data_IF_712375621762
#
_entry.id   IF_712375621762
#
_cell.length_a   1.000
_cell.length_b   1.000
_cell.length_c   1.000
_cell.angle_alpha   90.00
_cell.angle_beta   90.00
_cell.angle_gamma   90.00
#
_symmetry.space_group_name_H-M   'P 1'
#
loop_
_entity.id
_entity.type
_entity.pdbx_description
1 polymer ?
#
# COMPACT_ATOMS: atom_id res chain seq x y z
N UNK A 1 -27.34 -12.22 -4.36
CA UNK A 1 -25.78 -11.41 -4.29
C UNK A 1 -25.24 -11.04 -5.57
N UNK A 2 -25.31 -11.49 -6.94
CA UNK A 2 -25.12 -11.47 -8.10
C UNK A 2 -25.66 -9.98 -8.67
N UNK A 3 -27.06 -10.08 -9.19
CA UNK A 3 -27.17 -8.98 -9.30
C UNK A 3 -27.29 -7.37 -8.46
N UNK A 4 -27.03 -7.59 -7.44
CA UNK A 4 -26.40 -6.49 -6.55
C UNK A 4 -24.85 -5.56 -6.74
N UNK A 5 -24.03 -7.01 -7.22
CA UNK A 5 -22.62 -6.51 -7.55
C UNK A 5 -22.84 -5.67 -8.75
N UNK A 6 -23.87 -6.30 -9.61
CA UNK A 6 -23.98 -5.93 -11.09
C UNK A 6 -24.60 -4.50 -10.97
N UNK A 7 -25.17 -4.26 -9.97
CA UNK A 7 -25.83 -2.84 -10.39
C UNK A 7 -24.76 -1.51 -9.50
N UNK A 8 -24.36 -2.49 -8.98
CA UNK A 8 -22.91 -1.18 -7.92
C UNK A 8 -21.73 -1.19 -8.94
N UNK A 9 -21.46 -2.69 -10.07
CA UNK A 9 -20.65 -2.30 -10.85
C UNK A 9 -21.36 -1.30 -11.99
N UNK A 10 -22.63 -1.17 -12.15
CA UNK A 10 -23.15 -0.53 -13.15
C UNK A 10 -22.69 1.24 -12.73
N UNK A 11 -22.82 1.27 -11.46
CA UNK A 11 -22.77 2.70 -10.96
C UNK A 11 -21.29 3.38 -11.10
N UNK A 12 -20.18 2.27 -10.45
CA UNK A 12 -18.96 2.37 -11.16
C UNK A 12 -18.41 3.11 -12.01
N UNK A 13 -19.12 1.86 -13.31
CA UNK A 13 -18.66 2.02 -14.14
C UNK A 13 -19.44 3.59 -15.40
N UNK A 14 -20.61 3.96 -14.91
CA UNK A 14 -21.47 5.79 -14.83
C UNK A 14 -20.38 6.33 -13.82
N UNK A 15 -20.15 6.23 -12.68
CA UNK A 15 -19.15 7.37 -12.29
C UNK A 15 -17.64 7.61 -13.28
N UNK A 16 -17.19 6.53 -13.95
CA UNK A 16 -15.77 6.43 -14.12
C UNK A 16 -15.65 7.25 -15.99
N UNK A 17 -16.99 6.89 -16.35
CA UNK A 17 -17.16 7.88 -17.60
C UNK A 17 -17.37 9.30 -17.15
N UNK A 18 -17.81 9.03 -16.63
CA UNK A 18 -18.66 10.63 -15.76
C UNK A 18 -17.05 11.64 -15.19
N UNK A 19 -15.99 11.01 -15.21
CA UNK A 19 -14.95 11.71 -13.78
C UNK A 19 -14.65 13.19 -14.77
N UNK A 20 -14.39 13.30 -15.82
CA UNK A 20 -14.02 14.66 -16.13
C UNK A 20 -14.67 15.74 -16.65
N UNK A 21 -16.14 15.05 -16.19
CA UNK A 21 -17.52 16.40 -17.42
C UNK A 21 -18.33 16.69 -16.30
N UNK A 22 -17.86 16.99 -14.72
CA UNK A 22 -18.37 17.05 -13.65
C UNK A 22 -19.90 15.93 -13.33
N UNK A 23 -19.15 15.28 -12.01
CA UNK A 23 -20.16 14.56 -11.90
C UNK A 23 -21.54 14.75 -10.88
N UNK A 24 -22.64 14.66 -11.10
CA UNK A 24 -23.66 14.87 -10.25
C UNK A 24 -24.67 13.52 -10.18
N UNK A 25 -24.65 13.52 -8.33
CA UNK A 25 -25.19 12.41 -7.95
C UNK A 25 -26.76 12.11 -8.28
N UNK A 26 -27.54 13.62 -8.83
CA UNK A 26 -28.94 13.33 -9.42
C UNK A 26 -28.97 12.69 -10.68
N UNK A 27 -27.76 13.38 -11.86
CA UNK A 27 -27.98 12.16 -12.55
C UNK A 27 -27.67 10.82 -12.71
N UNK A 28 -26.70 10.14 -11.42
CA UNK A 28 -26.49 9.02 -11.44
C UNK A 28 -27.28 8.13 -11.13
N UNK A 29 -28.34 9.33 -10.17
CA UNK A 29 -29.53 8.40 -9.41
C UNK A 29 -30.70 8.33 -10.68
N UNK A 30 -30.30 8.96 -11.33
CA UNK A 30 -31.61 9.13 -12.63
C UNK A 30 -31.20 8.13 -13.73
N UNK A 31 -30.04 7.83 -13.99
CA UNK A 31 -29.40 6.48 -15.09
C UNK A 31 -29.94 5.28 -14.65
N UNK A 32 -29.41 5.43 -12.94
CA UNK A 32 -30.01 3.89 -11.88
C UNK A 32 -31.20 3.53 -11.87
N UNK A 33 -32.36 4.80 -12.08
CA UNK A 33 -33.37 4.32 -11.72
C UNK A 33 -33.63 4.34 -10.55
N UNK A 34 -32.87 4.95 -9.17
CA UNK A 34 -33.16 4.48 -7.98
C UNK A 34 -33.10 6.29 -7.30
N UNK A 35 -33.59 6.64 -6.36
CA UNK A 35 -32.91 8.27 -5.32
C UNK A 35 -31.92 8.38 -5.45
N UNK A 36 -31.26 9.45 -5.24
CA UNK A 36 -29.80 9.83 -4.54
C UNK A 36 -29.02 9.42 -3.65
N UNK A 37 -30.22 9.43 -2.65
CA UNK A 37 -29.98 8.46 -1.29
C UNK A 37 -29.65 7.23 -1.28
N UNK A 38 -30.43 6.30 -2.27
CA UNK A 38 -30.19 4.81 -2.19
C UNK A 38 -28.74 4.76 -3.34
N UNK A 39 -28.27 5.14 -4.04
CA UNK A 39 -27.51 5.05 -4.89
C UNK A 39 -26.10 5.55 -3.87
N UNK A 40 -25.94 6.18 -3.18
CA UNK A 40 -25.22 6.93 -2.44
C UNK A 40 -24.87 5.96 -1.12
N UNK A 41 -25.92 5.54 -0.35
CA UNK A 41 -25.75 4.94 0.36
C UNK A 41 -25.44 2.89 0.41
N UNK A 42 -25.84 2.93 -1.03
CA UNK A 42 -25.76 1.45 -1.42
C UNK A 42 -24.33 1.23 -2.11
N UNK A 43 -23.65 2.41 -2.57
CA UNK A 43 -22.37 2.32 -3.40
C UNK A 43 -21.47 2.30 -1.89
N UNK A 44 -21.91 3.25 -0.96
CA UNK A 44 -20.93 3.48 0.48
C UNK A 44 -21.01 1.50 0.88
N UNK A 45 -22.22 1.38 1.09
CA UNK A 45 -22.25 0.19 2.01
C UNK A 45 -21.60 -1.16 1.00
N UNK A 46 -21.52 -1.28 0.22
CA UNK A 46 -20.66 -2.17 -0.93
C UNK A 46 -19.21 -1.98 -0.82
N UNK A 47 -18.78 -0.69 -1.35
CA UNK A 47 -17.47 -0.54 -1.34
C UNK A 47 -16.81 0.53 -0.15
N UNK A 48 -17.36 0.15 0.80
CA UNK A 48 -17.16 0.91 2.02
C UNK A 48 -16.23 2.48 1.93
N UNK A 49 -16.46 3.22 1.23
CA UNK A 49 -16.29 4.45 0.54
C UNK A 49 -17.22 5.15 -0.03
N UNK A 50 -17.16 6.47 -0.03
CA UNK A 50 -18.38 7.41 -0.11
C UNK A 50 -17.98 7.30 -1.57
N UNK A 51 -19.04 7.92 -2.61
CA UNK A 51 -18.59 8.08 -4.07
C UNK A 51 -17.97 9.22 -4.35
N UNK A 52 -17.93 10.20 -3.77
CA UNK A 52 -17.28 11.64 -3.27
C UNK A 52 -16.03 11.49 -3.13
N UNK A 53 -15.79 10.40 -2.27
CA UNK A 53 -13.96 10.08 -1.94
C UNK A 53 -13.19 8.79 -3.12
N UNK A 54 -14.56 8.70 -3.74
CA UNK A 54 -13.79 7.58 -4.67
C UNK A 54 -13.57 8.65 -5.51
N UNK A 55 -14.29 9.62 -6.02
CA UNK A 55 -13.90 10.41 -7.59
C UNK A 55 -13.28 11.41 -7.31
N UNK A 56 -12.81 11.74 -5.92
CA UNK A 56 -12.18 12.17 -5.58
C UNK A 56 -10.35 11.40 -5.72
N UNK A 57 -10.27 10.48 -5.81
CA UNK A 57 -8.98 9.60 -5.26
C UNK A 57 -9.24 9.08 -6.91
N UNK A 58 -9.88 8.81 -8.17
CA UNK A 58 -9.96 8.43 -9.00
C UNK A 58 -9.57 9.36 -10.15
N UNK A 59 -10.27 10.62 -9.82
CA UNK A 59 -9.63 11.62 -10.66
C UNK A 59 -8.00 12.70 -10.23
N UNK A 60 -7.18 12.12 -8.79
CA UNK A 60 -6.14 12.61 -8.59
C UNK A 60 -5.39 11.88 -8.92
N UNK A 61 -5.77 10.77 -9.23
CA UNK A 61 -4.78 9.49 -9.61
C UNK A 61 -4.48 9.38 -11.04
N UNK A 62 -5.68 9.07 -11.84
CA UNK A 62 -5.85 10.12 -13.29
C UNK A 62 -4.81 11.36 -13.84
N UNK A 63 -5.22 12.19 -13.23
CA UNK A 63 -4.22 13.14 -13.38
C UNK A 63 -2.92 13.11 -13.31
N UNK A 64 -2.56 12.32 -12.29
CA UNK A 64 -0.74 12.09 -12.23
C UNK A 64 -0.57 11.72 -13.74
N UNK A 65 -0.70 11.04 -14.28
CA UNK A 65 -0.70 10.71 -15.73
C UNK A 65 -0.19 12.30 -17.25
N UNK A 66 -1.39 13.38 -16.59
CA UNK A 66 -1.17 13.77 -17.16
C UNK A 66 0.06 14.84 -17.04
N UNK A 67 0.46 15.35 -15.62
CA UNK A 67 1.48 15.28 -15.05
C UNK A 67 2.54 14.60 -15.36
N UNK A 68 2.81 13.99 -15.44
CA UNK A 68 4.50 13.13 -15.93
C UNK A 68 4.23 13.48 -17.17
N UNK A 69 3.49 14.01 -17.57
CA UNK A 69 3.82 14.52 -19.50
C UNK A 69 3.85 15.74 -19.39
N UNK A 70 4.73 16.87 -18.74
CA UNK A 70 4.49 18.25 -18.47
C UNK A 70 3.39 18.80 -19.12
N UNK A 71 2.19 18.71 -18.44
CA UNK A 71 1.10 19.34 -18.58
C UNK A 71 0.93 20.33 -18.08
N UNK A 72 0.54 21.27 -18.28
CA UNK A 72 0.16 22.42 -17.39
C UNK A 72 -0.85 22.93 -16.62
N UNK A 73 -0.32 22.86 -15.12
CA UNK A 73 -1.33 22.13 -13.79
C UNK A 73 -2.86 22.55 -14.25
N UNK A 74 -2.58 24.11 -14.34
CA UNK A 74 -3.97 25.23 -14.48
C UNK A 74 -4.85 24.06 -15.90
N UNK A 75 -4.35 23.31 -16.74
CA UNK A 75 -5.21 22.46 -17.65
C UNK A 75 -5.68 21.48 -17.13
N UNK A 76 -4.83 20.38 -16.39
CA UNK A 76 -4.79 19.81 -16.14
C UNK A 76 -6.30 19.70 -14.46
N UNK A 77 -5.83 20.87 -13.92
CA UNK A 77 -7.28 21.30 -13.13
C UNK A 77 -8.30 20.98 -13.29
N UNK A 78 -8.71 22.32 -14.35
CA UNK A 78 -10.09 22.40 -15.51
C UNK A 78 -10.19 20.67 -16.04
N UNK A 79 -9.65 19.94 -16.34
CA UNK A 79 -10.05 18.76 -17.20
C UNK A 79 -10.49 17.59 -16.04
N UNK A 80 -9.82 17.76 -14.72
CA UNK A 80 -10.45 17.31 -14.07
C UNK A 80 -11.70 17.93 -12.87
N UNK A 81 -12.07 18.56 -13.21
CA UNK A 81 -13.39 19.59 -12.69
C UNK A 81 -12.98 20.14 -11.67
N UNK A 82 -12.13 20.66 -11.43
CA UNK A 82 -11.73 21.43 -10.59
C UNK A 82 -11.81 22.76 -11.06
N UNK A 83 -12.14 23.89 -9.52
CA UNK A 83 -12.85 25.16 -10.26
C UNK A 83 -11.75 26.18 -10.00
N UNK A 84 -10.48 25.79 -10.06
CA UNK A 84 -8.87 26.19 -9.96
C UNK A 84 -7.98 25.64 -9.76
N UNK A 85 -6.96 25.91 -10.51
CA UNK A 85 -5.36 25.45 -9.56
C UNK A 85 -5.02 25.17 -8.12
N UNK A 86 -5.38 26.18 -7.45
CA UNK A 86 -5.37 25.77 -5.76
C UNK A 86 -6.20 24.75 -5.16
N UNK A 87 -7.75 24.53 -5.98
CA UNK A 87 -8.02 23.70 -5.36
C UNK A 87 -7.59 22.50 -5.46
N UNK A 88 -7.30 21.89 -7.11
CA UNK A 88 -6.55 21.01 -7.66
C UNK A 88 -5.41 20.66 -6.40
N UNK A 89 -4.85 21.47 -6.54
CA UNK A 89 -3.00 21.78 -5.30
C UNK A 89 -3.62 21.31 -4.62
N UNK A 90 -4.64 21.86 -3.46
CA UNK A 90 -4.65 21.39 -2.24
C UNK A 90 -5.22 19.99 -2.27
N UNK A 91 -5.98 19.59 -3.13
CA UNK A 91 -6.40 18.22 -3.02
C UNK A 91 -5.76 17.46 -3.29
N UNK A 92 -5.02 17.58 -4.35
CA UNK A 92 -3.67 16.75 -4.76
C UNK A 92 -2.67 16.60 -3.59
N UNK A 93 -2.18 17.17 -3.08
CA UNK A 93 -0.99 17.81 -1.93
C UNK A 93 -1.94 17.06 -0.35
N UNK A 94 -3.56 16.86 -0.12
CA UNK A 94 -4.07 16.05 0.95
C UNK A 94 -3.59 15.01 0.53
N UNK A 95 -4.18 14.17 -0.43
CA UNK A 95 -3.69 12.83 -0.85
C UNK A 95 -2.48 12.29 -1.26
N UNK A 96 -1.98 13.08 -1.57
CA UNK A 96 -0.20 12.46 -2.23
C UNK A 96 0.67 12.73 -1.26
N UNK A 97 0.38 13.87 -0.03
CA UNK A 97 1.45 14.52 0.96
C UNK A 97 2.80 15.74 -0.12
N UNK A 98 2.17 15.66 -1.24
CA UNK A 98 3.26 16.38 -2.40
C UNK A 98 2.61 17.37 -2.68
N UNK A 99 3.18 18.98 -3.49
CA UNK A 99 2.28 19.68 -4.59
C UNK A 99 2.50 18.96 -6.09
N UNK A 100 1.40 19.29 -7.01
CA UNK A 100 1.46 18.56 -8.35
C UNK A 100 2.93 19.18 -9.13
N UNK A 101 3.39 19.80 -8.71
CA UNK A 101 4.22 20.92 -8.96
C UNK A 101 5.92 20.11 -9.00
N UNK A 102 6.36 19.41 -7.76
CA UNK A 102 6.56 18.57 -7.56
C UNK A 102 7.04 16.93 -7.54
N UNK A 103 5.87 16.38 -7.78
CA UNK A 103 5.20 15.75 -8.50
C UNK A 103 5.69 15.25 -9.99
N UNK A 104 5.60 16.62 -10.81
CA UNK A 104 5.91 16.55 -12.36
C UNK A 104 7.82 16.43 -12.03
N UNK A 105 8.37 17.50 -11.39
CA UNK A 105 9.70 17.27 -11.25
C UNK A 105 10.01 15.95 -10.66
N UNK A 106 9.59 15.23 -10.35
CA UNK A 106 10.07 13.86 -9.43
C UNK A 106 9.60 12.99 -9.63
N UNK A 107 8.81 12.52 -10.38
CA UNK A 107 7.86 11.70 -11.02
C UNK A 107 7.88 10.62 -9.67
N UNK A 108 7.60 10.88 -8.37
CA UNK A 108 7.79 9.77 -7.26
C UNK A 108 6.62 9.10 -6.99
N UNK A 109 7.11 7.50 -6.55
CA UNK A 109 5.70 6.30 -6.43
C UNK A 109 4.92 7.07 -5.80
N UNK A 110 3.83 6.59 -5.98
CA UNK A 110 2.39 7.08 -5.33
C UNK A 110 1.65 5.84 -5.23
N UNK A 111 0.62 5.79 -4.25
CA UNK A 111 -0.53 4.66 -4.14
C UNK A 111 -1.37 4.83 -5.69
N UNK A 112 -1.12 3.02 -5.98
CA UNK A 112 -2.10 3.30 -7.11
C UNK A 112 -3.59 3.02 -7.03
N UNK A 113 -4.90 4.12 -7.08
CA UNK A 113 -5.81 3.87 -6.87
C UNK A 113 -6.77 3.22 -8.29
N UNK A 114 -6.58 2.32 -8.24
CA UNK A 114 -7.36 1.34 -9.92
C UNK A 114 -9.20 1.61 -9.92
N UNK A 115 -9.57 1.57 -10.91
CA UNK A 115 -11.01 1.39 -11.02
C UNK A 115 -11.57 -0.16 -10.11
N UNK A 116 -12.22 0.54 -9.25
CA UNK A 116 -13.12 -0.33 -8.39
C UNK A 116 -14.13 -1.81 -9.36
N UNK A 117 -13.51 -3.15 -9.25
CA UNK A 117 -14.40 -3.88 -10.14
C UNK A 117 -14.40 -5.28 -9.21
N UNK A 118 -16.02 -5.11 -8.74
CA UNK A 118 -16.57 -6.02 -7.62
C UNK A 118 -17.28 -7.18 -8.15
N UNK A 119 -17.29 -7.78 -9.71
CA UNK A 119 -16.98 -8.43 -10.37
C UNK A 119 -16.25 -9.76 -10.64
N UNK A 120 -14.92 -9.07 -10.63
CA UNK A 120 -14.04 -9.96 -10.48
C UNK A 120 -13.73 -11.16 -9.43
N UNK A 121 -13.80 -12.16 -9.86
CA UNK A 121 -13.22 -13.31 -9.28
C UNK A 121 -12.14 -13.67 -9.49
N UNK A 122 -11.15 -13.47 -8.28
CA UNK A 122 -9.93 -13.32 -8.25
C UNK A 122 -9.09 -15.03 -9.04
N UNK A 123 -8.36 -14.72 -10.38
CA UNK A 123 -7.79 -15.51 -10.85
C UNK A 123 -6.28 -14.64 -10.78
N UNK A 124 -5.73 -14.25 -9.77
CA UNK A 124 -4.19 -13.68 -9.30
C UNK A 124 -2.88 -14.69 -10.27
N UNK A 125 -3.49 -14.56 -11.75
CA UNK A 125 -2.58 -15.23 -13.00
C UNK A 125 -1.29 -13.86 -13.15
N UNK A 126 -0.31 -14.21 -12.23
CA UNK A 126 0.50 -13.03 -11.89
C UNK A 126 1.92 -13.51 -12.09
N UNK A 127 1.94 -14.33 -12.45
CA UNK A 127 3.81 -14.90 -12.47
C UNK A 127 4.29 -14.67 -13.32
N UNK A 128 3.90 -14.50 -15.31
CA UNK A 128 5.02 -13.92 -16.09
C UNK A 128 5.23 -12.74 -16.29
N UNK A 129 4.64 -11.79 -15.63
CA UNK A 129 4.86 -10.87 -15.98
C UNK A 129 6.23 -10.23 -15.11
N UNK A 130 6.28 -10.44 -13.77
CA UNK A 130 7.54 -10.33 -12.76
C UNK A 130 8.35 -10.69 -13.39
N UNK A 131 8.86 -12.09 -14.00
CA UNK A 131 9.99 -12.10 -14.43
C UNK A 131 10.96 -11.39 -15.49
N UNK A 132 9.42 -11.23 -16.53
CA UNK A 132 9.93 -9.86 -17.60
C UNK A 132 10.29 -8.64 -17.26
N UNK A 133 9.64 -8.30 -16.48
CA UNK A 133 10.02 -7.15 -15.85
C UNK A 133 11.05 -6.65 -15.18
N UNK A 134 11.58 -7.97 -14.53
CA UNK A 134 12.86 -7.83 -13.36
C UNK A 134 14.09 -8.31 -14.28
N UNK A 135 13.55 -8.87 -15.74
CA UNK A 135 14.74 -9.09 -16.67
C UNK A 135 14.84 -7.70 -17.76
N UNK A 136 14.20 -6.80 -17.53
CA UNK A 136 14.07 -5.83 -18.24
C UNK A 136 15.01 -4.59 -17.12
N UNK A 137 14.83 -4.48 -16.13
CA UNK A 137 15.13 -3.57 -15.23
C UNK A 137 16.79 -4.51 -14.80
N UNK A 138 16.89 -5.46 -14.92
CA UNK A 138 18.21 -6.07 -14.75
C UNK A 138 19.37 -5.21 -16.56
N UNK A 139 18.30 -5.61 -17.25
CA UNK A 139 19.11 -4.80 -18.55
C UNK A 139 19.22 -3.68 -18.56
N UNK A 140 18.71 -3.01 -17.96
CA UNK A 140 18.63 -1.30 -17.97
C UNK A 140 19.52 -0.79 -16.83
N UNK A 141 19.72 -1.75 -15.56
CA UNK A 141 20.22 -1.04 -14.68
C UNK A 141 21.19 -2.41 -14.00
N UNK A 142 22.11 -2.75 -15.02
CA UNK A 142 22.84 -4.00 -14.48
C UNK A 142 23.87 -4.05 -13.12
N UNK A 143 24.24 -2.77 -12.68
CA UNK A 143 25.01 -2.55 -11.69
C UNK A 143 24.11 -2.69 -10.08
N UNK A 144 22.90 -2.82 -10.68
CA UNK A 144 22.30 -3.05 -9.58
C UNK A 144 21.87 -4.52 -9.16
N UNK A 145 22.29 -5.56 -9.94
CA UNK A 145 22.36 -6.61 -9.78
C UNK A 145 23.52 -7.37 -9.55
N UNK A 146 24.68 -6.92 -8.95
CA UNK A 146 26.19 -7.03 -9.38
C UNK A 146 26.37 -7.59 -7.72
N UNK A 147 27.41 -8.47 -7.76
CA UNK A 147 28.32 -8.87 -6.51
C UNK A 147 27.97 -7.94 -4.91
N UNK A 148 28.67 -6.36 -5.33
CA UNK A 148 28.34 -5.42 -3.79
C UNK A 148 27.01 -4.93 -3.62
N UNK A 149 25.79 -5.68 -4.15
CA UNK A 149 24.04 -5.28 -3.98
C UNK A 149 23.78 -6.16 -3.08
N UNK A 150 23.03 -5.49 -2.16
CA UNK A 150 21.88 -6.63 -1.38
C UNK A 150 20.41 -5.89 -1.95
N UNK A 151 20.20 -6.96 -2.15
CA UNK A 151 18.13 -7.06 -2.72
C UNK A 151 17.85 -7.08 -1.29
N UNK A 152 16.62 -6.40 -0.92
CA UNK A 152 15.35 -7.34 0.62
C UNK A 152 14.40 -7.05 -0.37
N UNK A 153 14.08 -8.35 0.09
CA UNK A 153 12.58 -8.38 -0.80
C UNK A 153 11.13 -8.86 0.26
N UNK A 154 9.87 -7.75 0.06
CA UNK A 154 9.23 -7.87 1.06
C UNK A 154 8.79 -9.26 1.26
N UNK A 155 9.17 -10.18 2.17
CA UNK A 155 8.22 -11.45 2.54
C UNK A 155 9.22 -12.68 1.73
N UNK A 156 8.82 -13.71 2.42
CA UNK A 156 9.27 -14.93 2.35
C UNK A 156 8.75 -15.93 0.14
N UNK A 157 7.92 -15.52 0.26
CA UNK A 157 7.13 -16.00 -0.64
C UNK A 157 7.96 -15.19 -2.07
N UNK A 158 7.82 -13.81 -2.05
CA UNK A 158 8.38 -13.09 -3.25
C UNK A 158 9.75 -13.65 -3.45
N UNK A 159 10.70 -13.56 -2.17
CA UNK A 159 11.82 -14.67 -2.35
C UNK A 159 11.86 -15.80 -2.80
N UNK A 160 11.38 -16.73 -2.90
CA UNK A 160 11.20 -17.80 -2.78
C UNK A 160 10.67 -18.05 -4.80
N UNK A 161 9.78 -17.07 -4.73
CA UNK A 161 9.88 -16.87 -6.37
C UNK A 161 11.48 -16.40 -7.63
N UNK A 162 11.95 -15.26 -7.05
CA UNK A 162 12.85 -14.42 -7.15
C UNK A 162 14.17 -15.52 -7.27
N UNK A 163 13.95 -16.42 -6.10
CA UNK A 163 15.15 -17.67 -6.08
C UNK A 163 15.16 -18.61 -6.87
N UNK A 164 13.80 -19.03 -7.44
CA UNK A 164 13.46 -20.19 -7.93
C UNK A 164 14.01 -19.82 -9.75
N UNK A 165 13.74 -18.66 -9.94
CA UNK A 165 13.80 -17.62 -11.22
C UNK A 165 15.39 -17.50 -11.39
N UNK A 166 16.13 -17.06 -10.27
CA UNK A 166 17.16 -16.78 -10.38
C UNK A 166 17.55 -15.63 -10.90
N UNK A 167 16.35 -14.38 -10.58
CA UNK A 167 16.38 -13.38 -10.65
C UNK A 167 17.28 -12.16 -10.83
N UNK A 168 17.96 -12.34 -9.40
CA UNK A 168 18.58 -11.29 -8.70
C UNK A 168 20.23 -11.56 -9.13
N UNK A 169 21.09 -12.04 -10.39
CA UNK A 169 21.58 -12.26 -10.76
C UNK A 169 23.29 -12.37 -9.95
N UNK A 170 24.05 -11.47 -10.11
CA UNK A 170 25.32 -12.30 -8.90
C UNK A 170 24.91 -11.26 -7.26
N UNK A 171 24.00 -10.21 -7.41
CA UNK A 171 23.27 -9.74 -5.92
C UNK A 171 23.17 -10.78 -4.83
N UNK A 172 23.60 -10.58 -3.26
CA UNK A 172 22.89 -10.98 -2.90
C UNK A 172 21.45 -10.71 -2.50
N UNK A 173 20.34 -11.31 -1.49
CA UNK A 173 19.10 -10.83 -1.94
C UNK A 173 18.98 -11.94 -0.32
N UNK A 174 17.73 -10.91 0.22
CA UNK A 174 17.38 -11.84 1.53
C UNK A 174 15.72 -11.66 1.98
N UNK A 175 14.74 -12.21 2.39
CA UNK A 175 13.62 -11.58 2.57
C UNK A 175 13.37 -10.92 4.17
N UNK A 176 12.09 -9.91 4.02
CA UNK A 176 12.56 -9.13 5.36
C UNK A 176 10.97 -9.84 5.47
N UNK A 177 11.16 -10.51 6.46
CA UNK A 177 9.53 -11.37 7.36
C UNK A 177 9.06 -10.59 8.15
N UNK A 178 9.33 -9.65 8.54
CA UNK A 178 8.59 -8.92 9.52
C UNK A 178 7.55 -8.01 9.54
N UNK A 179 6.14 -8.37 10.26
CA UNK A 179 4.87 -8.00 10.24
C UNK A 179 4.37 -6.13 10.82
N UNK A 180 5.13 -5.48 10.47
CA UNK A 180 5.29 -4.09 11.39
C UNK A 180 4.44 -3.87 11.31
N UNK A 181 3.00 -3.75 11.11
CA UNK A 181 1.71 -2.97 11.38
C UNK A 181 1.15 -3.98 12.51
N UNK A 182 1.28 -4.69 12.90
CA UNK A 182 0.76 -5.68 14.12
C UNK A 182 1.95 -5.86 15.07
N UNK A 183 1.45 -5.85 16.41
CA UNK A 183 2.20 -5.74 17.58
C UNK A 183 3.38 -4.34 17.88
N UNK A 184 3.48 -4.11 19.19
CA UNK A 184 4.46 -3.15 19.95
C UNK A 184 5.87 -3.11 19.13
N UNK A 185 6.06 -1.93 18.39
CA UNK A 185 7.50 -1.70 18.17
C UNK A 185 8.16 -1.34 18.64
N UNK A 186 9.66 -0.85 19.30
CA UNK A 186 11.26 -0.47 20.19
C UNK A 186 11.45 0.45 18.90
N UNK A 187 11.72 1.34 19.84
CA UNK A 187 13.11 2.76 18.75
C UNK A 187 13.98 2.37 18.37
N UNK A 188 14.99 1.35 19.26
CA UNK A 188 16.24 0.85 18.05
C UNK A 188 15.79 -0.86 17.05
N UNK A 189 15.83 -0.16 15.98
CA UNK A 189 15.45 -1.62 15.37
C UNK A 189 16.20 -2.64 15.45
N UNK A 190 15.67 -3.58 15.42
CA UNK A 190 16.74 -5.30 15.34
C UNK A 190 17.32 -5.77 16.72
N UNK A 191 17.39 -4.24 17.69
CA UNK A 191 18.56 -4.70 19.16
C UNK A 191 17.90 -5.94 19.57
N UNK A 192 18.35 -6.51 21.05
CA UNK A 192 17.86 -7.69 21.66
C UNK A 192 16.37 -7.26 22.09
N UNK A 193 16.12 -6.02 22.39
CA UNK A 193 15.08 -5.65 23.43
C UNK A 193 13.85 -5.58 22.08
N UNK A 194 14.42 -5.56 20.71
CA UNK A 194 13.32 -5.61 19.79
C UNK A 194 13.06 -6.83 19.24
N UNK A 195 13.85 -7.38 19.25
CA UNK A 195 13.86 -8.77 19.35
C UNK A 195 12.95 -9.87 20.42
N UNK A 196 12.79 -9.64 21.48
CA UNK A 196 12.23 -9.77 22.43
C UNK A 196 11.14 -9.35 22.36
N UNK A 197 10.46 -8.38 22.39
CA UNK A 197 9.01 -8.01 22.56
C UNK A 197 8.67 -7.92 21.25
N UNK A 198 9.05 -8.36 19.55
CA UNK A 198 8.48 -8.79 18.47
C UNK A 198 8.17 -10.28 19.07
N UNK A 199 9.20 -10.48 19.16
CA UNK A 199 8.74 -12.38 19.85
C UNK A 199 7.75 -12.89 20.62
N UNK A 200 7.56 -11.88 21.75
CA UNK A 200 6.10 -12.12 22.16
C UNK A 200 4.73 -11.72 21.57
N UNK A 201 5.10 -10.81 21.31
CA UNK A 201 3.84 -10.22 20.50
C UNK A 201 3.22 -11.02 19.32
N UNK A 202 4.13 -12.00 18.70
CA UNK A 202 3.90 -12.56 17.29
C UNK A 202 3.65 -14.33 18.62
N UNK A 203 3.65 -14.40 19.72
CA UNK A 203 3.14 -15.70 20.40
C UNK A 203 4.21 -16.80 20.05
N UNK A 204 5.68 -16.27 19.89
CA UNK A 204 6.44 -17.24 19.15
C UNK A 204 7.52 -17.20 20.44
N UNK A 205 8.57 -17.95 20.28
CA UNK A 205 9.85 -18.05 21.14
C UNK A 205 11.17 -17.49 20.67
N UNK A 206 11.76 -16.69 21.10
CA UNK A 206 12.82 -15.76 20.49
C UNK A 206 13.77 -16.47 19.45
N UNK A 207 13.89 -17.71 19.74
CA UNK A 207 14.50 -18.65 18.81
C UNK A 207 13.91 -18.76 17.31
N UNK A 208 12.67 -18.98 17.69
CA UNK A 208 11.97 -18.96 16.45
C UNK A 208 11.64 -17.82 15.52
N UNK A 209 11.41 -16.77 16.26
CA UNK A 209 11.47 -15.34 15.56
C UNK A 209 12.54 -15.09 14.70
N UNK A 210 13.66 -15.40 15.64
CA UNK A 210 15.58 -14.76 15.11
C UNK A 210 15.77 -15.84 13.79
N UNK A 211 14.97 -16.73 14.18
CA UNK A 211 15.25 -17.98 12.69
C UNK A 211 14.68 -17.61 11.01
N UNK A 212 13.46 -17.00 11.46
CA UNK A 212 12.15 -16.41 10.47
C UNK A 212 12.49 -15.06 10.09
N UNK A 213 12.91 -13.91 11.20
CA UNK A 213 13.11 -12.60 10.59
C UNK A 213 14.42 -12.14 10.45
N UNK A 214 15.36 -12.42 11.85
CA UNK A 214 16.95 -11.81 11.85
C UNK A 214 17.86 -12.80 10.99
N UNK A 215 17.91 -14.05 10.85
CA UNK A 215 18.77 -14.86 10.34
C UNK A 215 18.79 -14.60 8.73
N UNK A 216 17.75 -14.81 8.05
CA UNK A 216 17.56 -14.16 6.59
C UNK A 216 18.45 -12.66 6.40
N UNK A 217 18.37 -11.77 7.82
CA UNK A 217 19.00 -10.82 7.31
C UNK A 217 20.61 -10.47 7.30
N UNK A 218 21.25 -11.81 8.18
CA UNK A 218 22.73 -11.98 8.50
C UNK A 218 23.44 -10.74 7.57
N UNK A 219 23.21 -11.03 6.01
CA UNK A 219 24.17 -10.14 5.51
C UNK A 219 23.92 -8.87 5.39
N UNK A 220 22.69 -7.98 5.90
CA UNK A 220 22.61 -6.95 5.70
C UNK A 220 23.52 -6.40 6.99
N UNK A 221 23.47 -7.09 8.25
CA UNK A 221 23.91 -6.79 9.38
C UNK A 221 25.93 -6.76 9.46
N UNK A 222 26.28 -7.58 8.66
CA UNK A 222 27.66 -8.00 8.91
C UNK A 222 28.39 -7.56 7.58
N UNK A 223 27.76 -7.42 6.40
CA UNK A 223 28.35 -6.97 5.22
C UNK A 223 28.27 -5.95 5.22
N UNK A 224 29.11 -5.35 3.99
CA UNK A 224 29.15 -3.70 3.63
C UNK A 224 29.00 -3.73 2.59
N UNK A 225 27.37 -3.19 1.71
CA UNK A 225 27.18 -3.01 0.62
C UNK A 225 27.54 -1.59 0.26
N UNK A 226 27.73 -1.75 -1.44
CA UNK A 226 27.65 -0.12 -1.77
C UNK A 226 26.32 0.24 -2.00
N UNK A 227 25.56 -0.45 -2.46
CA UNK A 227 23.92 -0.42 -2.78
C UNK A 227 23.29 -2.02 -2.03
N UNK A 228 21.79 -0.99 -1.60
CA UNK A 228 20.92 -1.64 -0.73
C UNK A 228 19.80 -1.76 -1.91
N UNK A 229 18.89 -2.56 -2.34
CA UNK A 229 18.04 -2.14 -3.46
C UNK A 229 16.94 -2.79 -2.31
N UNK A 230 15.82 -2.01 -2.17
CA UNK A 230 14.53 -2.57 -1.75
C UNK A 230 13.17 -3.05 -2.45
N UNK A 231 12.46 -3.98 -2.75
CA UNK A 231 11.31 -4.43 -3.03
C UNK A 231 10.14 -4.21 -2.35
N UNK A 232 9.59 -3.16 -2.15
CA UNK A 232 8.45 -2.84 -1.65
C UNK A 232 7.35 -2.39 -2.48
N UNK A 233 6.66 -3.24 -2.11
CA UNK A 233 4.87 -2.76 -2.77
C UNK A 233 3.66 -1.14 -2.39
N UNK A 234 2.99 -0.66 -2.84
CA UNK A 234 2.76 0.25 -2.54
C UNK A 234 1.76 0.59 -1.36
N UNK A 235 1.42 -1.00 -0.88
CA UNK A 235 0.13 -1.40 0.20
C UNK A 235 0.99 -0.96 1.78
N UNK A 236 0.13 -0.73 2.70
CA UNK A 236 0.45 0.01 4.23
C UNK A 236 1.53 -1.26 4.53
N UNK A 237 1.82 -2.39 3.98
CA UNK A 237 2.43 -3.51 4.86
C UNK A 237 3.99 -3.08 4.63
N UNK A 238 3.77 -3.16 3.10
CA UNK A 238 4.81 -2.90 2.50
C UNK A 238 5.37 -1.64 2.58
N UNK A 239 4.74 -0.45 2.62
CA UNK A 239 5.23 0.70 3.58
C UNK A 239 5.77 0.84 4.56
N UNK A 240 5.24 -0.05 5.48
CA UNK A 240 5.80 0.12 7.09
C UNK A 240 6.80 -0.64 7.61
N UNK A 241 6.87 -1.95 6.54
CA UNK A 241 8.21 -2.86 6.59
C UNK A 241 9.08 -1.72 6.15
N UNK A 242 9.06 -1.00 5.09
CA UNK A 242 9.88 -0.12 4.25
C UNK A 242 10.77 0.31 5.00
N UNK A 243 9.54 1.09 6.14
CA UNK A 243 10.27 2.34 6.99
C UNK A 243 10.80 1.84 8.12
N UNK A 244 10.69 0.48 8.61
CA UNK A 244 11.40 0.21 9.42
C UNK A 244 12.95 -0.87 8.95
N UNK A 245 12.96 -0.78 7.47
CA UNK A 245 14.46 -0.79 7.01
C UNK A 245 14.96 0.45 7.20
N UNK A 246 14.25 1.67 6.22
CA UNK A 246 15.08 2.49 6.32
C UNK A 246 15.85 3.15 7.82
N UNK A 247 15.00 3.05 8.96
CA UNK A 247 15.35 3.23 10.07
C UNK A 247 16.37 2.61 10.66
N UNK A 248 16.40 0.89 10.54
CA UNK A 248 17.14 0.36 10.42
C UNK A 248 19.10 0.86 9.79
N UNK A 249 18.69 1.52 8.36
CA UNK A 249 19.82 1.47 7.60
C UNK A 249 20.33 3.33 8.32
N UNK A 250 19.82 4.16 8.67
CA UNK A 250 20.52 5.42 9.16
C UNK A 250 20.61 4.88 10.90
N UNK A 251 20.06 4.42 11.46
CA UNK A 251 20.73 3.68 12.75
C UNK A 251 22.11 3.08 13.09
N UNK A 252 22.46 1.93 11.73
CA UNK A 252 23.14 1.44 11.46
C UNK A 252 24.43 2.66 10.59
N UNK A 253 24.36 3.61 10.50
CA UNK A 253 25.01 4.37 10.11
C UNK A 253 25.72 4.21 8.37
N UNK A 254 24.43 4.00 7.32
CA UNK A 254 24.53 2.71 6.21
C UNK A 254 25.12 4.44 5.49
N UNK A 255 26.25 4.06 4.75
CA UNK A 255 26.91 5.38 3.49
C UNK A 255 26.45 5.01 2.09
N UNK A 256 26.28 4.03 2.06
CA UNK A 256 25.47 3.16 0.64
C UNK A 256 24.56 3.71 0.09
N UNK A 257 24.80 3.73 -1.54
CA UNK A 257 23.55 4.29 -2.40
C UNK A 257 22.12 3.36 -1.68
N UNK A 258 21.10 3.88 -1.60
CA UNK A 258 19.40 2.67 -1.24
C UNK A 258 18.53 3.42 -2.63
N UNK A 259 18.06 2.04 -3.28
CA UNK A 259 17.44 2.33 -4.14
C UNK A 259 15.67 1.30 -3.60
N UNK A 260 14.70 2.33 -4.22
CA UNK A 260 13.61 1.54 -4.14
C UNK A 260 12.92 1.11 -5.47
N UNK A 261 12.25 -0.14 -5.47
CA UNK A 261 11.58 -0.84 -6.75
C UNK A 261 10.52 -1.11 -6.16
N UNK A 262 9.52 0.41 -6.22
CA UNK A 262 7.91 0.16 -5.81
C UNK A 262 6.82 -0.37 -7.33
N UNK A 263 5.70 -1.23 -6.44
CA UNK A 263 4.91 -1.87 -7.80
C UNK A 263 3.66 -1.83 -7.10
N UNK A 264 2.81 -2.23 -7.98
CA UNK A 264 1.59 -2.73 -7.43
C UNK A 264 1.45 -4.09 -7.65
N UNK A 265 0.89 -5.09 -6.89
CA UNK A 265 0.95 -6.63 -6.53
C UNK A 265 0.60 -7.21 -8.10
N UNK A 266 -0.50 -6.97 -7.98
CA UNK A 266 -1.24 -7.62 -9.67
C UNK A 266 -0.88 -6.79 -10.60
N UNK A 267 -0.32 -5.96 -11.07
CA UNK A 267 0.48 -5.85 -12.47
C UNK A 267 2.06 -5.56 -12.52
N UNK A 268 3.07 -5.45 -10.96
CA UNK A 268 3.95 -5.93 -11.16
C UNK A 268 4.95 -4.93 -12.05
N UNK A 269 4.88 -3.76 -12.35
CA UNK A 269 5.09 -2.81 -12.72
C UNK A 269 6.32 -1.90 -11.88
N UNK A 270 7.21 -1.76 -12.36
CA UNK A 270 7.80 -1.38 -11.25
C UNK A 270 8.51 0.15 -11.51
N UNK A 271 8.46 0.65 -10.57
CA UNK A 271 8.78 2.06 -10.74
C UNK A 271 10.32 2.04 -9.43
N UNK A 272 11.42 2.22 -10.04
CA UNK A 272 12.77 2.55 -9.74
C UNK A 272 13.08 4.17 -8.76
N UNK A 273 12.91 4.07 -7.96
CA UNK A 273 13.92 5.98 -7.27
C UNK A 273 15.16 5.29 -6.49
N UNK A 274 16.06 6.24 -6.58
CA UNK A 274 16.88 6.52 -5.47
C UNK A 274 16.30 7.07 -4.05
N UNK A 275 16.39 6.40 -3.08
CA UNK A 275 16.35 7.29 -1.79
C UNK A 275 16.98 8.03 -0.96
N UNK A 276 17.07 9.07 -0.48
CA UNK A 276 17.89 9.56 0.29
C UNK A 276 17.76 9.27 1.68
N UNK A 277 19.13 8.91 2.38
CA UNK A 277 18.29 8.88 4.22
C UNK A 277 19.04 9.97 4.73
N UNK A 278 18.25 10.43 5.74
CA UNK A 278 17.90 11.21 6.61
C UNK A 278 17.49 11.68 7.96
N UNK A 279 16.40 11.02 8.00
CA UNK A 279 15.08 11.20 8.84
C UNK A 279 14.31 9.70 9.03
N UNK A 280 14.81 8.34 8.49
CA UNK A 280 13.61 7.69 8.93
C UNK A 280 13.73 7.23 10.05
N UNK A 281 14.96 7.15 10.88
CA UNK A 281 14.71 6.93 12.59
C UNK A 281 13.91 7.52 12.68
N UNK A 282 13.82 8.96 13.04
CA UNK A 282 12.97 9.69 13.48
C UNK A 282 11.21 9.48 13.40
N UNK A 283 11.08 9.79 11.74
CA UNK A 283 9.82 9.03 11.21
C UNK A 283 9.65 7.86 11.95
N UNK A 284 10.25 6.79 11.80
CA UNK A 284 9.58 5.56 12.29
C UNK A 284 9.26 5.15 13.66
N UNK A 285 10.23 6.86 14.31
CA UNK A 285 9.79 6.49 16.24
C UNK A 285 8.35 7.61 16.00
N UNK A 286 8.47 8.37 15.51
CA UNK A 286 6.74 9.27 15.23
C UNK A 286 5.80 8.35 15.16
N UNK A 287 5.77 7.10 13.88
CA UNK A 287 4.93 6.35 13.25
C UNK A 287 4.58 5.19 13.98
N UNK A 288 5.44 4.41 14.06
CA UNK A 288 5.54 2.85 14.61
C UNK A 288 5.34 2.62 15.87
N UNK A 289 6.14 3.48 16.51
CA UNK A 289 6.61 3.30 18.11
C UNK A 289 5.39 4.59 18.67
N UNK A 290 5.74 5.38 18.65
CA UNK A 290 4.47 6.95 18.88
C UNK A 290 3.08 6.92 18.46
N UNK A 291 2.91 5.91 17.18
CA UNK A 291 1.19 6.40 16.29
C UNK A 291 0.98 7.27 16.05
N UNK A 292 2.30 8.49 15.99
CA UNK A 292 1.88 9.72 15.49
C UNK A 292 1.97 9.54 13.84
N UNK A 293 1.41 10.53 13.16
CA UNK A 293 1.73 11.50 11.76
C UNK A 293 3.39 12.01 12.02
N UNK A 294 3.57 11.96 11.11
CA UNK A 294 5.24 12.63 10.72
C UNK A 294 4.79 13.98 10.10
N UNK A 295 5.71 14.39 10.52
CA UNK A 295 6.17 16.43 10.36
C UNK A 295 7.28 15.91 8.86
N UNK A 296 7.97 14.80 8.94
CA UNK A 296 8.80 15.11 8.16
C UNK A 296 8.75 14.37 6.45
N UNK A 297 9.06 15.34 5.19
CA UNK A 297 9.00 14.77 4.18
C UNK A 297 9.06 13.37 4.02
N UNK A 298 8.29 12.65 3.61
CA UNK A 298 8.07 10.94 3.02
C UNK A 298 8.18 11.28 1.66
N UNK A 299 8.28 10.12 0.88
CA UNK A 299 7.62 10.02 -0.43
C UNK A 299 6.06 9.10 -0.39
N UNK A 300 5.35 9.93 -1.38
CA UNK A 300 3.40 10.08 -1.66
C UNK A 300 3.31 8.74 -1.04
N UNK A 301 3.42 7.91 -1.70
CA UNK A 301 3.13 6.24 -1.41
C UNK A 301 3.60 5.76 0.13
N UNK A 302 4.73 6.13 0.88
CA UNK A 302 4.52 6.00 2.23
C UNK A 302 3.71 7.21 3.08
N UNK A 303 3.78 8.26 2.44
CA UNK A 303 2.20 9.22 3.24
C UNK A 303 0.63 8.64 3.20
N UNK A 304 0.81 8.25 2.30
CA UNK A 304 -0.55 7.66 2.18
C UNK A 304 -0.60 6.45 2.51
N UNK A 305 0.17 5.64 2.85
CA UNK A 305 0.42 4.71 3.97
C UNK A 305 0.13 4.43 5.18
N UNK A 306 1.17 5.79 5.80
CA UNK A 306 1.41 6.22 7.40
C UNK A 306 -0.33 6.71 7.70
N UNK A 307 -0.86 7.74 6.60
CA UNK A 307 -2.28 7.56 6.75
C UNK A 307 -3.49 6.50 7.06
N UNK A 308 -3.14 5.70 6.50
CA UNK A 308 -3.89 4.57 6.45
C UNK A 308 -3.35 3.87 7.62
N UNK A 309 -2.19 3.43 8.05
CA UNK A 309 -1.54 2.84 9.05
C UNK A 309 -2.54 3.61 10.40
N UNK A 310 -2.08 4.77 10.47
CA UNK A 310 -2.88 5.12 11.45
C UNK A 310 -4.51 5.22 11.99
N UNK A 311 -5.12 5.30 10.85
CA UNK A 311 -6.47 4.94 10.80
C UNK A 311 -6.81 3.54 10.99
N UNK A 312 -6.18 2.15 10.26
CA UNK A 312 -6.46 1.23 10.78
C UNK A 312 -6.06 0.59 12.46
N UNK A 313 -5.65 1.78 12.82
CA UNK A 313 -4.91 1.30 14.45
C UNK A 313 -6.23 2.03 15.44
N UNK A 314 -6.92 2.51 14.59
CA UNK A 314 -8.33 2.53 15.33
C UNK A 314 -9.46 1.40 15.46
N UNK A 315 -9.92 1.60 16.61
CA UNK A 315 -10.80 -0.06 16.94
C UNK A 315 -12.32 0.15 16.46
N UNK A 316 -12.43 1.45 15.55
CA UNK A 316 -13.93 1.51 14.39
C UNK A 316 -13.26 1.62 13.11
N UNK A 317 -11.72 1.09 13.40
CA UNK A 317 -11.56 1.57 11.36
C UNK A 317 -12.36 1.54 10.60
N UNK A 318 -12.11 0.89 8.99
CA UNK A 318 -12.88 1.23 7.89
C UNK A 318 -12.77 -0.12 7.72
N UNK A 319 -12.24 -1.22 7.86
CA UNK A 319 -12.14 -2.69 7.63
C UNK A 319 -13.06 -3.23 8.79
N UNK A 320 -13.06 -2.96 10.63
CA UNK A 320 -13.77 -3.26 11.47
C UNK A 320 -15.52 -2.68 11.06
N UNK A 321 -15.58 -1.38 10.47
CA UNK A 321 -17.07 -1.08 9.82
C UNK A 321 -17.84 -1.51 8.85
N UNK A 322 -16.69 -2.13 7.94
CA UNK A 322 -17.07 -3.36 6.92
C UNK A 322 -17.67 -4.52 7.28
N UNK A 323 -16.97 -5.21 8.54
CA UNK A 323 -16.76 -6.50 8.47
C UNK A 323 -18.28 -6.24 9.19
N UNK A 324 -18.24 -5.28 10.43
CA UNK A 324 -19.84 -5.36 10.91
C UNK A 324 -20.60 -4.88 10.14
N UNK A 325 -20.66 -4.38 9.19
CA UNK A 325 -21.79 -4.36 8.32
C UNK A 325 -22.22 -5.39 7.36
N UNK A 326 -21.62 -6.46 7.64
CA UNK A 326 -21.47 -7.05 6.24
C UNK A 326 -21.35 -8.66 6.71
N UNK A 327 -21.99 -8.65 8.50
CA UNK A 327 -22.14 -10.46 9.19
C UNK A 327 -23.04 -11.32 8.80
N UNK A 328 -23.90 -10.72 7.66
CA UNK A 328 -24.54 -11.87 7.55
C UNK A 328 -23.74 -12.55 6.16
N UNK A 329 -22.71 -12.35 5.42
CA UNK A 329 -21.80 -13.29 5.14
C UNK A 329 -21.27 -14.26 5.41
N UNK A 330 -20.93 -14.91 4.68
CA UNK A 330 -20.15 -16.68 5.14
C UNK A 330 -18.29 -15.67 4.98
N UNK A 331 -17.71 -16.00 6.26
CA UNK A 331 -15.98 -15.87 6.13
C UNK A 331 -15.25 -16.07 4.96
N UNK A 332 -15.53 -16.96 3.63
CA UNK A 332 -15.16 -16.76 2.85
C UNK A 332 -15.62 -15.91 1.42
N UNK A 333 -16.67 -15.29 1.56
CA UNK A 333 -17.13 -14.43 0.38
C UNK A 333 -16.54 -12.94 1.50
N UNK A 334 -16.77 -12.91 2.53
CA UNK A 334 -16.40 -11.30 3.56
C UNK A 334 -14.52 -11.40 3.08
N UNK A 335 -14.08 -12.75 2.95
CA UNK A 335 -12.81 -12.25 2.13
C UNK A 335 -12.53 -11.91 1.30
N UNK A 336 -13.27 -12.30 0.01
CA UNK A 336 -12.98 -12.10 -1.25
C UNK A 336 -13.66 -10.55 -1.27
N UNK A 337 -14.19 -10.22 -0.59
CA UNK A 337 -15.07 -8.43 -0.40
C UNK A 337 -13.59 -7.23 0.38
N UNK A 338 -13.22 -8.20 1.34
CA UNK A 338 -12.42 -7.41 1.49
C UNK A 338 -11.10 -6.75 0.88
N UNK A 339 -10.54 -8.10 0.16
CA UNK A 339 -9.42 -7.88 -0.72
C UNK A 339 -9.68 -6.86 -2.23
N UNK A 340 -11.16 -7.07 -2.59
CA UNK A 340 -11.23 -6.71 -3.55
C UNK A 340 -11.36 -4.71 -3.54
N UNK A 341 -11.73 -4.54 -2.11
CA UNK A 341 -12.47 -3.01 -1.56
C UNK A 341 -11.35 -2.42 -1.02
N UNK A 342 -10.16 -3.01 -0.22
CA UNK A 342 -9.11 -2.62 0.55
C UNK A 342 -7.85 -3.13 0.04
N UNK A 343 -6.99 -3.31 -0.99
CA UNK A 343 -6.18 -3.42 -1.97
C UNK A 343 -5.16 -3.07 -0.83
N UNK A 344 -5.01 -1.82 -0.47
CA UNK A 344 -4.13 -1.08 -0.38
C UNK A 344 -3.73 -1.26 1.23
N UNK A 345 -4.52 -2.39 1.96
CA UNK A 345 -4.30 -2.44 3.66
C UNK A 345 -3.68 -3.39 3.08
N UNK A 346 -3.14 -4.65 2.26
CA UNK A 346 -2.04 -5.42 2.10
C UNK A 346 -1.91 -6.79 3.38
N UNK A 347 -3.22 -6.58 4.20
CA UNK A 347 -3.57 -7.62 4.74
C UNK A 347 -3.58 -9.01 4.01
N UNK A 348 -3.21 -10.03 4.59
CA UNK A 348 -3.54 -11.60 4.35
C UNK A 348 -4.70 -12.09 4.54
N UNK A 349 -5.20 -13.34 4.24
CA UNK A 349 -5.67 -13.95 5.09
C UNK A 349 -6.13 -14.40 6.47
N UNK A 350 -4.69 -14.71 6.79
CA UNK A 350 -5.13 -14.77 8.24
C UNK A 350 -5.47 -13.52 9.26
N UNK A 351 -4.95 -12.44 8.69
CA UNK A 351 -5.30 -11.13 9.18
C UNK A 351 -6.57 -11.06 9.42
N UNK A 352 -7.22 -10.84 7.97
CA UNK A 352 -8.57 -10.61 7.81
C UNK A 352 -9.55 -11.41 8.43
N UNK A 353 -9.01 -12.71 8.75
CA UNK A 353 -9.73 -13.79 9.32
C UNK A 353 -9.42 -13.27 10.84
N UNK A 354 -8.83 -12.95 11.85
CA UNK A 354 -8.97 -12.69 12.91
C UNK A 354 -9.60 -11.42 13.09
N UNK A 355 -9.63 -11.16 12.16
CA UNK A 355 -10.61 -9.24 12.44
C UNK A 355 -11.67 -9.54 12.34
N UNK A 356 -12.28 -10.17 11.25
CA UNK A 356 -13.88 -11.26 11.41
C UNK A 356 -14.15 -12.40 12.60
N UNK A 357 -13.20 -12.76 13.29
CA UNK A 357 -13.33 -13.71 14.62
C UNK A 357 -13.79 -12.89 15.93
N UNK A 358 -12.95 -11.44 15.40
CA UNK A 358 -12.50 -10.25 16.97
C UNK A 358 -14.21 -9.43 16.51
N UNK A 359 -14.77 -9.38 15.87
CA UNK A 359 -16.27 -9.07 15.49
C UNK A 359 -17.08 -9.88 15.67
N UNK A 360 -17.08 -11.00 15.64
CA UNK A 360 -18.49 -12.19 15.91
C UNK A 360 -18.18 -12.79 16.94
N UNK A 361 -17.19 -12.77 17.76
CA UNK A 361 -17.07 -12.18 19.29
C UNK A 361 -17.79 -11.43 19.95
N UNK A 362 -17.50 -10.52 19.73
CA UNK A 362 -18.23 -9.02 20.15
C UNK A 362 -19.64 -8.74 19.92
N UNK A 363 -20.45 -9.61 18.76
CA UNK A 363 -21.76 -9.87 18.62
C UNK A 363 -22.30 -10.93 19.13
N UNK A 364 -21.86 -11.82 19.78
CA UNK A 364 -22.46 -13.24 20.63
C UNK A 364 -22.85 -12.49 22.22
N UNK A 365 -24.01 -12.57 22.45
CA UNK A 365 -24.39 -12.38 24.07
C UNK A 365 -23.76 -12.72 24.66
N UNK A 366 -23.30 -11.32 25.51
CA UNK A 366 -22.63 -12.02 26.93
C UNK A 366 -24.16 -12.80 27.86
N UNK A 367 -24.06 -14.51 27.93
CA UNK A 367 -24.95 -14.92 28.76
C UNK A 367 -24.57 -14.21 30.18
#
# INVERSE_FOLDING_TARGET
>A
MKEMNEHIQKMIDWIESNLKEGFSLNELSHYMGYSPYYCSFRFHQVTGISIRRYILLRRLYLSTEDLKNDRKIIDIALDYDYSSQEAYSRAFKNVFGMNPREYQLNNMPIQSFVKLNINKEGEFKMNISRKFEVEQLRSNNNELFDKDVLNILNGQMMYEEFKAEKLMGESDYAPFNEAMCVNTATTRVFNEEFINIRAEGHNSSVESYTKKVIDPLENLFTKKYKCIVLWFGEDMFCQMNLLTLLSYLEQSCYEGKVYLNNFREDEFKVNQIELELGNYSSIYNEVLVNHKKTSYKVPPVMYQAIDLYLEMLKEDNIVMKFISKNQGLSNHELLIKLFQIFPTIGYGDSQYIELINKIKKKAEPRI
#
